data_IF_226870410430
#
_entry.id   IF_226870410430
#
_cell.length_a   1.000
_cell.length_b   1.000
_cell.length_c   1.000
_cell.angle_alpha   90.00
_cell.angle_beta   90.00
_cell.angle_gamma   90.00
#
_symmetry.space_group_name_H-M   'P 1'
#
loop_
_entity.id
_entity.type
_entity.pdbx_description
1 polymer ?
#
# COMPACT_ATOMS: atom_id res chain seq x y z
N UNK A 1 31.39 -31.39 -17.19
CA UNK A 1 30.50 -30.16 -17.30
C UNK A 1 30.58 -29.12 -16.04
N UNK A 2 31.32 -28.27 -15.76
CA UNK A 2 31.46 -27.93 -13.97
C UNK A 2 30.59 -27.47 -13.99
N UNK A 3 29.60 -27.02 -13.50
CA UNK A 3 28.52 -26.67 -12.72
C UNK A 3 29.16 -25.04 -11.83
N UNK A 4 29.83 -24.04 -12.12
CA UNK A 4 29.88 -23.36 -10.98
C UNK A 4 28.64 -22.36 -10.35
N UNK A 5 29.19 -22.90 -8.87
CA UNK A 5 28.30 -22.83 -8.11
C UNK A 5 28.56 -20.96 -7.75
N UNK A 6 27.55 -20.19 -8.23
CA UNK A 6 27.46 -18.58 -7.58
C UNK A 6 27.65 -18.73 -6.66
N UNK A 7 28.49 -18.42 -5.82
CA UNK A 7 28.89 -17.75 -4.06
C UNK A 7 28.29 -16.62 -4.22
N UNK A 8 27.10 -16.55 -3.24
CA UNK A 8 26.27 -15.19 -3.50
C UNK A 8 27.39 -14.56 -2.07
N UNK A 9 27.98 -13.83 -2.12
CA UNK A 9 28.92 -12.58 -1.24
C UNK A 9 27.77 -11.91 -0.84
N UNK A 10 27.39 -12.33 0.13
CA UNK A 10 26.48 -11.23 1.24
C UNK A 10 27.19 -11.01 2.24
N UNK A 11 27.93 -8.90 1.99
CA UNK A 11 28.74 -8.58 3.15
C UNK A 11 27.52 -8.29 4.40
N UNK A 12 27.89 -7.65 5.17
CA UNK A 12 26.97 -7.16 6.15
C UNK A 12 27.37 -5.97 5.88
N UNK A 13 26.03 -5.24 6.68
CA UNK A 13 25.36 -3.88 6.57
C UNK A 13 26.24 -2.92 7.28
N UNK A 14 27.10 -2.25 6.91
CA UNK A 14 28.01 -1.84 7.64
C UNK A 14 27.47 -0.38 8.25
N UNK A 15 26.65 0.55 7.62
CA UNK A 15 25.84 1.47 7.78
C UNK A 15 24.44 1.41 7.01
N UNK A 16 23.52 0.68 7.57
CA UNK A 16 22.00 0.68 7.75
C UNK A 16 21.37 2.05 7.41
N UNK A 17 22.04 2.90 7.87
CA UNK A 17 21.17 4.70 7.78
C UNK A 17 21.87 5.04 6.49
N UNK A 18 23.21 4.79 6.18
CA UNK A 18 23.32 5.18 4.66
C UNK A 18 22.56 4.89 3.39
N UNK A 19 23.08 3.28 3.39
CA UNK A 19 22.02 2.26 2.34
C UNK A 19 20.93 2.52 2.69
N UNK A 20 19.94 2.65 3.73
CA UNK A 20 18.72 3.15 3.33
C UNK A 20 18.01 4.28 3.08
N UNK A 21 18.67 5.31 2.92
CA UNK A 21 18.06 6.97 3.02
C UNK A 21 17.66 6.95 1.63
N UNK A 22 18.42 6.29 0.65
CA UNK A 22 18.04 6.51 -1.29
C UNK A 22 16.38 5.87 -1.02
N UNK A 23 16.06 5.35 -0.03
CA UNK A 23 14.50 5.09 -0.34
C UNK A 23 13.65 6.07 -0.42
N UNK A 24 12.38 6.78 -1.16
CA UNK A 24 11.74 7.35 -1.40
C UNK A 24 11.16 7.72 -0.14
N UNK A 25 10.70 6.97 1.04
CA UNK A 25 10.13 7.67 2.18
C UNK A 25 10.83 8.09 3.14
N UNK A 26 12.50 8.74 2.98
CA UNK A 26 13.36 9.63 3.42
C UNK A 26 13.57 10.89 2.52
N UNK A 27 13.04 10.92 1.20
CA UNK A 27 13.24 12.34 0.23
C UNK A 27 11.69 13.64 1.22
N UNK A 28 12.04 14.50 1.18
CA UNK A 28 11.28 15.57 1.63
C UNK A 28 10.98 15.92 0.57
N UNK A 29 9.10 15.90 0.52
CA UNK A 29 8.02 16.40 -0.08
C UNK A 29 8.62 17.45 -1.09
N UNK A 30 8.80 17.29 -2.30
CA UNK A 30 8.75 18.54 -3.29
C UNK A 30 7.85 18.82 -3.13
N UNK A 31 7.46 20.37 -2.65
CA UNK A 31 5.81 21.06 -3.01
C UNK A 31 5.51 21.21 -4.09
N UNK A 32 4.83 20.45 -4.90
CA UNK A 32 4.20 20.96 -6.29
C UNK A 32 3.20 21.93 -6.17
N UNK A 33 3.46 22.89 -6.13
CA UNK A 33 2.43 24.23 -6.09
C UNK A 33 1.86 24.11 -7.41
N UNK A 34 0.62 24.06 -6.96
CA UNK A 34 -0.56 24.95 -7.86
C UNK A 34 -0.94 24.68 -9.20
N UNK A 35 -1.42 22.78 -9.54
CA UNK A 35 -2.09 22.42 -10.93
C UNK A 35 -3.25 22.48 -10.21
N UNK A 36 -3.95 22.25 -9.11
CA UNK A 36 -5.24 21.86 -8.53
C UNK A 36 -6.40 23.11 -8.93
N UNK A 37 -6.08 23.89 -9.39
CA UNK A 37 -7.00 25.12 -9.15
C UNK A 37 -7.63 25.08 -10.84
N UNK A 38 -7.82 24.56 -11.77
CA UNK A 38 -8.52 24.14 -13.17
C UNK A 38 -9.52 23.18 -13.23
N UNK A 39 -9.22 21.95 -12.33
CA UNK A 39 -9.88 21.15 -12.12
C UNK A 39 -11.45 21.27 -11.15
N UNK A 40 -11.12 22.54 -10.41
CA UNK A 40 -12.52 22.25 -9.49
C UNK A 40 -13.63 23.21 -10.35
N UNK A 41 -13.11 24.36 -11.02
CA UNK A 41 -14.21 25.33 -12.14
C UNK A 41 -14.94 24.14 -12.93
N UNK A 42 -14.59 23.09 -13.00
CA UNK A 42 -15.99 22.11 -14.33
C UNK A 42 -16.33 21.46 -13.58
N UNK A 43 -16.48 21.20 -12.20
CA UNK A 43 -16.75 20.10 -11.42
C UNK A 43 -18.18 20.05 -11.01
N UNK A 44 -19.51 20.76 -11.72
CA UNK A 44 -20.92 21.06 -11.77
C UNK A 44 -21.51 19.97 -11.97
N UNK A 45 -21.11 19.03 -13.05
CA UNK A 45 -22.08 17.77 -12.82
C UNK A 45 -21.92 17.12 -12.22
N UNK A 46 -22.15 16.77 -10.69
CA UNK A 46 -21.69 15.81 -9.82
C UNK A 46 -22.80 14.15 -10.15
N UNK A 47 -21.33 13.61 -9.92
CA UNK A 47 -22.23 11.83 -10.01
C UNK A 47 -22.11 11.96 -8.24
N UNK A 48 -22.74 11.00 -8.24
CA UNK A 48 -22.92 11.07 -6.86
C UNK A 48 -22.04 9.82 -6.08
N UNK A 49 -21.25 10.93 -5.08
CA UNK A 49 -19.99 10.62 -4.74
C UNK A 49 -20.47 9.61 -3.84
N UNK A 50 -20.12 8.53 -4.56
CA UNK A 50 -20.38 7.09 -3.96
C UNK A 50 -19.59 7.13 -2.21
N UNK A 51 -20.27 7.25 -1.42
CA UNK A 51 -19.79 7.40 0.36
C UNK A 51 -18.81 6.12 0.40
N UNK A 52 -17.71 6.24 0.90
CA UNK A 52 -17.01 4.83 1.14
C UNK A 52 -17.30 4.05 1.98
N UNK A 53 -17.52 2.82 1.64
CA UNK A 53 -18.39 1.43 2.73
C UNK A 53 -17.42 1.57 4.03
N UNK A 54 -17.93 1.89 4.99
CA UNK A 54 -17.16 1.96 6.20
C UNK A 54 -16.96 0.70 6.76
N UNK A 55 -15.83 0.07 5.56
CA UNK A 55 -15.78 -1.84 6.06
C UNK A 55 -15.01 -1.52 7.71
N UNK A 56 -15.29 -1.74 8.59
CA UNK A 56 -14.79 -1.86 9.61
C UNK A 56 -13.42 -2.83 9.52
N UNK A 57 -12.52 -2.06 9.84
CA UNK A 57 -11.41 -3.40 9.82
C UNK A 57 -11.56 -4.53 10.88
N UNK A 58 -11.70 -5.67 9.67
CA UNK A 58 -12.99 -7.02 10.06
C UNK A 58 -11.33 -7.61 10.26
N UNK A 59 -10.69 -8.53 11.40
CA UNK A 59 -9.86 -8.86 11.48
C UNK A 59 -10.19 -10.49 10.74
N UNK A 60 -8.81 -10.59 10.60
CA UNK A 60 -8.81 -11.88 9.72
C UNK A 60 -9.10 -13.30 10.16
N UNK A 61 -9.55 -13.47 11.87
CA UNK A 61 -9.76 -14.27 12.32
C UNK A 61 -11.03 -13.89 12.98
N UNK A 62 -12.25 -13.11 12.62
CA UNK A 62 -13.13 -12.70 13.00
C UNK A 62 -14.28 -13.60 12.21
N UNK A 63 -15.51 -13.58 12.52
CA UNK A 63 -16.43 -13.88 11.96
C UNK A 63 -16.91 -13.31 10.97
N UNK A 64 -17.18 -13.71 9.87
CA UNK A 64 -17.50 -13.03 8.85
C UNK A 64 -18.97 -12.10 8.61
N UNK A 65 -18.90 -11.18 8.22
CA UNK A 65 -19.85 -9.83 8.14
C UNK A 65 -21.22 -10.49 7.45
N UNK A 66 -20.80 -11.49 6.30
CA UNK A 66 -21.44 -11.90 4.88
C UNK A 66 -22.70 -12.98 5.96
N UNK A 67 -22.84 -13.19 7.26
CA UNK A 67 -23.89 -13.74 8.30
C UNK A 67 -22.75 -16.06 8.01
N UNK A 68 -22.17 -16.04 7.71
CA UNK A 68 -21.77 -17.38 6.91
C UNK A 68 -21.20 -18.30 7.98
N UNK A 69 -21.10 -17.37 9.61
CA UNK A 69 -20.53 -17.97 10.77
C UNK A 69 -19.21 -18.65 10.51
N UNK A 70 -18.46 -18.54 9.32
CA UNK A 70 -16.82 -18.54 8.89
C UNK A 70 -16.23 -17.81 9.45
N UNK A 71 -14.69 -17.75 9.68
CA UNK A 71 -13.98 -16.88 10.03
C UNK A 71 -13.67 -16.17 8.91
N UNK A 72 -13.28 -14.80 9.15
CA UNK A 72 -13.42 -14.03 8.06
C UNK A 72 -12.39 -14.32 6.42
N UNK A 73 -10.56 -14.82 6.84
CA UNK A 73 -10.38 -15.57 6.43
C UNK A 73 -10.26 -16.73 5.37
N UNK A 74 -11.31 -17.49 5.58
CA UNK A 74 -12.62 -18.61 4.97
C UNK A 74 -13.30 -18.82 4.39
N UNK A 75 -13.48 -17.25 4.35
CA UNK A 75 -14.89 -16.87 3.57
C UNK A 75 -14.25 -15.68 2.54
N UNK A 76 -15.20 -14.12 3.21
CA UNK A 76 -14.97 -13.35 2.18
C UNK A 76 -13.44 -12.70 1.72
N UNK A 77 -12.70 -12.75 3.21
CA UNK A 77 -11.00 -12.95 3.25
C UNK A 77 -10.11 -13.37 2.66
N UNK A 78 -10.51 -14.22 2.14
CA UNK A 78 -9.31 -15.46 0.60
C UNK A 78 -8.52 -14.72 0.12
#
# INVERSE_FOLDING_TARGET
MQGAQRTRDYSFIDDTIAEMEGWASFQPKRDMGSQLDLLDALSGLTLPKQSPVKVSKVGRNDPCPCGSGKKYKKCCGK
#
